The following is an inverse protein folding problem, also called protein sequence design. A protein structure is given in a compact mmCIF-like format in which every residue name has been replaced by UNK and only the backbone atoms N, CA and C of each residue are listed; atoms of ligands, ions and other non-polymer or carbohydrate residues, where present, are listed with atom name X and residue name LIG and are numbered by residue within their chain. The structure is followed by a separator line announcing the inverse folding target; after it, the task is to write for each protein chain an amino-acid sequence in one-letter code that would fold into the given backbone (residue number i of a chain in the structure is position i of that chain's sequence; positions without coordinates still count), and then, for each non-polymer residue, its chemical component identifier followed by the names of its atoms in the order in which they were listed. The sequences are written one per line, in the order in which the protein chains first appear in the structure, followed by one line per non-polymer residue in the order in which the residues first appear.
data_IF_651922458843
#
_entry.id   IF_651922458843
#
_cell.length_a   1.000
_cell.length_b   1.000
_cell.length_c   1.000
_cell.angle_alpha   90.00
_cell.angle_beta   90.00
_cell.angle_gamma   90.00
#
_symmetry.space_group_name_H-M   'P 1'
#
loop_
_entity.id
_entity.type
_entity.pdbx_description
1 polymer ?
#
# COMPACT_ATOMS: atom_id res chain seq x y z
N UNK A 1 53.45 -18.03 -44.72
CA UNK A 1 51.96 -19.20 -44.54
C UNK A 1 51.45 -18.54 -43.52
N UNK A 2 50.30 -17.71 -43.85
CA UNK A 2 49.37 -17.32 -43.03
C UNK A 2 48.47 -18.31 -43.22
N UNK A 3 47.61 -18.60 -42.44
CA UNK A 3 46.11 -18.97 -41.58
C UNK A 3 45.75 -19.03 -40.16
N UNK A 4 45.63 -17.79 -40.27
CA UNK A 4 43.96 -17.79 -38.95
C UNK A 4 42.85 -17.98 -39.27
N UNK A 5 42.12 -19.04 -38.79
CA UNK A 5 40.64 -19.77 -38.65
C UNK A 5 40.11 -18.42 -38.18
N UNK A 6 39.23 -17.95 -38.85
CA UNK A 6 38.14 -16.90 -38.61
C UNK A 6 36.95 -18.02 -37.40
N UNK A 7 36.85 -17.28 -36.23
CA UNK A 7 35.94 -17.90 -35.75
C UNK A 7 34.72 -17.01 -36.07
N UNK A 8 33.44 -17.79 -36.64
CA UNK A 8 32.10 -17.53 -37.37
C UNK A 8 31.29 -17.35 -35.98
N UNK A 9 30.96 -16.44 -35.83
CA UNK A 9 29.93 -16.04 -34.58
C UNK A 9 28.77 -15.65 -35.54
N UNK A 10 28.11 -16.98 -35.28
CA UNK A 10 26.57 -16.49 -35.93
C UNK A 10 25.73 -15.55 -34.89
N UNK A 11 25.69 -14.33 -35.09
CA UNK A 11 24.44 -13.76 -34.82
C UNK A 11 23.03 -13.69 -35.45
N UNK A 12 22.06 -14.48 -34.35
CA UNK A 12 21.10 -14.67 -34.55
C UNK A 12 20.43 -13.14 -34.46
N UNK A 13 19.74 -12.30 -35.68
CA UNK A 13 19.02 -11.05 -35.58
C UNK A 13 17.44 -11.44 -35.28
N UNK A 14 16.91 -11.44 -34.17
CA UNK A 14 15.42 -11.51 -33.67
C UNK A 14 15.31 -10.10 -33.90
N UNK A 15 14.48 -9.93 -35.18
CA UNK A 15 13.64 -8.64 -35.53
C UNK A 15 12.44 -8.70 -34.70
N UNK A 16 12.07 -8.06 -33.39
CA UNK A 16 10.76 -7.89 -32.92
C UNK A 16 9.90 -6.77 -33.11
N UNK A 17 8.79 -7.04 -34.31
CA UNK A 17 7.94 -5.90 -34.41
C UNK A 17 7.62 -5.01 -33.19
N UNK A 18 7.78 -3.46 -33.65
CA UNK A 18 7.33 -2.62 -32.63
C UNK A 18 6.19 -2.06 -33.23
N UNK A 19 4.84 -3.09 -32.12
CA UNK A 19 3.72 -2.51 -32.24
C UNK A 19 3.48 -1.90 -30.73
N UNK A 20 3.81 -0.52 -31.01
CA UNK A 20 3.11 0.36 -29.46
C UNK A 20 1.74 0.84 -29.77
N UNK A 21 0.25 -0.25 -28.86
CA UNK A 21 -0.93 -0.08 -29.25
C UNK A 21 -0.63 0.69 -27.93
N UNK A 22 -1.21 1.99 -27.84
CA UNK A 22 -1.04 3.08 -26.68
C UNK A 22 -2.03 2.11 -25.71
N UNK A 23 -1.72 2.34 -24.23
CA UNK A 23 -2.69 2.01 -23.31
C UNK A 23 -3.90 2.40 -23.51
N UNK A 24 -5.08 1.95 -23.45
CA UNK A 24 -6.59 2.03 -23.22
C UNK A 24 -6.82 3.17 -22.19
N UNK A 25 -7.59 4.68 -22.59
CA UNK A 25 -7.54 5.72 -21.66
C UNK A 25 -8.29 4.55 -20.32
N UNK A 26 -8.31 5.04 -19.50
CA UNK A 26 -9.12 4.81 -18.19
C UNK A 26 -10.92 4.96 -18.43
N UNK A 27 -11.57 4.45 -18.44
CA UNK A 27 -13.39 4.47 -18.92
C UNK A 27 -13.85 4.99 -17.85
N UNK A 28 -13.47 6.05 -16.61
CA UNK A 28 -13.50 6.56 -15.51
C UNK A 28 -13.31 7.83 -15.40
N UNK A 29 -14.26 8.85 -15.98
CA UNK A 29 -14.41 10.13 -15.66
C UNK A 29 -15.58 10.24 -14.64
N UNK A 30 -15.63 10.92 -13.58
CA UNK A 30 -16.51 10.74 -12.38
C UNK A 30 -17.28 11.95 -12.81
N UNK A 31 -19.23 11.85 -13.52
CA UNK A 31 -19.56 12.40 -14.10
C UNK A 31 -20.34 13.77 -13.14
N UNK A 32 -20.50 14.45 -13.51
CA UNK A 32 -21.45 15.31 -12.96
C UNK A 32 -23.05 14.79 -12.58
N UNK A 33 -23.31 15.45 -11.41
CA UNK A 33 -24.67 14.42 -10.31
C UNK A 33 -25.87 14.52 -11.08
N UNK A 34 -26.12 13.47 -11.50
CA UNK A 34 -28.17 13.65 -11.06
C UNK A 34 -28.53 12.27 -11.11
N UNK A 35 -29.29 12.56 -9.83
CA UNK A 35 -30.77 11.73 -9.25
C UNK A 35 -30.47 10.65 -8.66
N UNK A 36 -30.35 10.74 -7.36
CA UNK A 36 -30.87 9.55 -6.52
C UNK A 36 -31.98 8.43 -6.91
N UNK A 37 -31.77 7.49 -7.24
CA UNK A 37 -32.67 6.12 -7.37
C UNK A 37 -32.72 5.47 -6.32
N UNK A 38 -33.25 5.64 -5.23
CA UNK A 38 -33.90 4.44 -3.90
C UNK A 38 -34.07 2.88 -4.91
N UNK A 39 -32.74 2.18 -3.93
CA UNK A 39 -33.36 0.73 -4.58
C UNK A 39 -34.15 0.12 -3.71
N UNK A 40 -34.85 -0.73 -4.01
CA UNK A 40 -36.17 -1.50 -3.59
C UNK A 40 -35.33 -2.22 -2.19
N UNK A 41 -35.89 -2.23 -0.83
CA UNK A 41 -35.74 -2.87 0.38
C UNK A 41 -35.34 -4.39 -0.04
N UNK A 42 -34.28 -5.18 -0.16
CA UNK A 42 -34.68 -6.48 -0.37
C UNK A 42 -33.21 -6.67 1.09
N UNK A 43 -34.03 -7.00 2.19
CA UNK A 43 -32.63 -7.58 3.06
C UNK A 43 -32.00 -8.83 2.75
N UNK A 44 -31.92 -9.31 2.28
CA UNK A 44 -31.06 -10.80 2.03
C UNK A 44 -29.78 -10.57 0.77
N UNK A 45 -29.47 -9.57 0.68
CA UNK A 45 -27.90 -9.36 -0.22
C UNK A 45 -26.72 -9.17 0.34
N UNK A 46 -25.95 -10.55 0.32
CA UNK A 46 -24.57 -10.39 0.83
C UNK A 46 -24.33 -8.82 0.50
N UNK A 47 -24.07 -7.78 1.31
CA UNK A 47 -23.12 -7.06 1.32
C UNK A 47 -21.97 -6.79 1.03
N UNK A 48 -21.27 -6.80 -0.09
CA UNK A 48 -19.61 -7.17 -0.13
C UNK A 48 -19.22 -6.08 0.78
N UNK A 49 -18.01 -5.93 0.91
CA UNK A 49 -16.92 -5.18 1.98
C UNK A 49 -17.12 -3.72 0.79
N UNK A 50 -16.81 -2.70 1.62
CA UNK A 50 -16.95 -1.11 0.37
C UNK A 50 -17.35 -1.21 -0.68
N UNK A 51 -19.15 -2.32 -0.82
CA UNK A 51 -19.69 -1.47 -2.03
C UNK A 51 -19.91 -0.43 -2.22
N UNK A 52 -19.99 0.46 -1.51
CA UNK A 52 -20.50 1.76 -1.29
C UNK A 52 -19.04 3.21 -1.91
N UNK A 53 -17.66 2.00 -1.59
CA UNK A 53 -16.64 3.45 -1.25
C UNK A 53 -16.60 3.69 -2.94
N UNK A 54 -16.49 3.51 -3.64
CA UNK A 54 -16.65 4.23 -5.07
C UNK A 54 -17.34 4.70 -6.18
N UNK A 55 -19.09 4.93 -5.42
CA UNK A 55 -20.01 5.36 -6.07
C UNK A 55 -20.10 7.02 -6.48
N UNK A 56 -18.91 7.92 -5.78
CA UNK A 56 -18.51 8.81 -5.78
C UNK A 56 -17.43 9.41 -5.47
N UNK A 57 -16.52 10.10 -6.23
CA UNK A 57 -15.38 10.78 -5.41
C UNK A 57 -15.24 10.16 -3.83
N UNK A 58 -15.80 11.12 -2.95
CA UNK A 58 -15.76 10.86 -2.00
C UNK A 58 -16.69 10.10 -0.87
N UNK A 59 -16.81 9.12 -1.55
CA UNK A 59 -17.42 8.07 -0.85
C UNK A 59 -16.60 7.11 -0.26
N UNK A 60 -15.04 7.33 -0.63
CA UNK A 60 -14.42 7.20 -0.09
C UNK A 60 -14.11 7.22 1.54
N UNK A 61 -14.16 7.85 1.66
CA UNK A 61 -13.93 8.83 2.96
C UNK A 61 -14.91 7.84 4.29
N UNK A 62 -14.01 7.60 5.63
CA UNK A 62 -14.81 7.11 6.72
C UNK A 62 -15.32 5.53 6.13
N UNK A 63 -15.18 4.96 5.24
CA UNK A 63 -15.12 3.57 4.72
C UNK A 63 -14.46 2.63 5.43
N UNK A 64 -13.30 2.75 5.88
CA UNK A 64 -12.74 2.19 6.34
C UNK A 64 -13.41 0.55 7.26
N UNK A 65 -12.79 -0.43 7.39
CA UNK A 65 -13.35 -1.17 7.76
C UNK A 65 -12.36 -1.35 9.07
N UNK A 66 -12.19 -2.13 10.47
CA UNK A 66 -11.60 -2.36 11.27
C UNK A 66 -11.07 -0.73 12.23
N UNK A 67 -9.64 -1.10 12.95
CA UNK A 67 -9.10 0.07 13.60
C UNK A 67 -8.84 1.17 12.90
N UNK A 68 -8.77 1.31 11.60
CA UNK A 68 -8.38 2.31 10.53
C UNK A 68 -10.04 3.19 10.29
N UNK A 69 -11.07 2.42 10.63
CA UNK A 69 -12.44 3.36 10.65
C UNK A 69 -12.82 4.92 10.53
N UNK A 70 -11.59 5.51 11.67
CA UNK A 70 -12.25 7.05 11.45
C UNK A 70 -11.55 8.12 10.52
N UNK A 71 -10.70 7.30 9.67
CA UNK A 71 -9.94 7.45 8.68
C UNK A 71 -10.64 8.83 7.38
N UNK A 72 -10.96 9.87 8.08
CA UNK A 72 -11.43 10.87 6.54
C UNK A 72 -10.81 10.77 5.90
N UNK A 73 -9.34 11.23 5.98
CA UNK A 73 -8.86 11.62 4.46
C UNK A 73 -8.84 13.02 4.52
N UNK A 74 -8.78 13.46 3.41
CA UNK A 74 -8.92 15.08 2.97
C UNK A 74 -10.47 14.95 2.84
N UNK A 75 -11.74 14.63 3.31
CA UNK A 75 -12.98 14.60 3.10
C UNK A 75 -13.14 16.46 2.97
N UNK A 76 -13.03 16.79 3.64
CA UNK A 76 -13.18 18.22 3.84
C UNK A 76 -12.47 19.26 3.18
N UNK A 77 -11.63 19.27 2.32
CA UNK A 77 -10.89 19.31 1.38
C UNK A 77 -10.94 19.76 0.28
N UNK A 78 -9.95 20.75 -0.14
CA UNK A 78 -10.25 20.91 -1.42
C UNK A 78 -9.73 19.83 -2.21
N UNK A 79 -9.90 20.08 -3.92
CA UNK A 79 -9.59 19.24 -4.95
C UNK A 79 -8.32 19.46 -4.90
N UNK A 80 -6.94 18.28 -5.23
CA UNK A 80 -5.98 18.87 -6.07
C UNK A 80 -6.11 18.12 -7.14
N UNK A 81 -5.36 19.05 -8.27
CA UNK A 81 -4.86 17.73 -9.50
C UNK A 81 -3.91 17.70 -9.47
N UNK A 82 -3.14 16.76 -9.24
CA UNK A 82 -1.73 16.34 -9.89
C UNK A 82 -1.56 16.19 -11.54
N UNK A 83 -0.84 17.12 -12.15
CA UNK A 83 -0.56 17.43 -13.30
C UNK A 83 0.69 17.26 -13.42
N UNK A 84 1.64 16.87 -12.57
CA UNK A 84 3.14 16.72 -13.30
C UNK A 84 3.68 15.48 -12.64
N UNK A 85 4.36 14.85 -13.22
CA UNK A 85 4.87 13.73 -12.46
C UNK A 85 6.49 13.89 -11.98
N UNK A 86 6.97 15.37 -12.29
CA UNK A 86 8.22 15.13 -11.03
C UNK A 86 7.91 15.30 -9.79
N UNK A 87 9.20 15.26 -8.95
CA UNK A 87 9.40 14.79 -7.65
C UNK A 87 9.08 15.98 -7.03
N UNK A 88 8.98 17.29 -7.40
CA UNK A 88 8.43 18.26 -6.53
C UNK A 88 7.94 19.60 -6.95
N UNK A 89 7.79 20.68 -7.18
CA UNK A 89 7.17 21.80 -7.66
C UNK A 89 5.28 21.68 -7.91
N UNK A 90 5.14 23.20 -8.00
CA UNK A 90 3.88 23.01 -8.45
C UNK A 90 2.86 22.45 -9.34
N UNK A 91 2.10 21.45 -8.72
CA UNK A 91 1.02 20.60 -9.70
C UNK A 91 1.96 18.79 -9.58
N UNK A 92 2.74 18.73 -8.40
CA UNK A 92 3.17 17.79 -8.00
C UNK A 92 3.06 16.80 -6.97
N UNK A 93 2.77 15.68 -6.50
CA UNK A 93 2.02 15.00 -5.74
C UNK A 93 2.57 15.74 -4.34
N UNK A 94 3.87 15.87 -4.12
CA UNK A 94 4.72 16.02 -3.31
C UNK A 94 4.07 17.55 -2.48
N UNK A 95 4.06 18.60 -3.32
CA UNK A 95 3.34 19.97 -3.23
C UNK A 95 2.27 19.61 -2.90
N UNK A 96 1.27 19.18 -3.18
CA UNK A 96 0.00 18.42 -2.41
C UNK A 96 -0.05 17.73 -0.67
N UNK A 97 1.37 16.99 -1.08
CA UNK A 97 1.25 16.20 0.30
C UNK A 97 1.72 16.86 1.52
N UNK A 98 2.54 17.89 1.12
CA UNK A 98 3.10 18.76 1.82
C UNK A 98 2.39 19.90 2.49
N UNK A 99 1.11 20.31 2.00
CA UNK A 99 -0.01 21.14 2.28
C UNK A 99 -0.35 21.04 3.90
N UNK A 100 -0.93 22.00 4.60
CA UNK A 100 -1.59 22.12 5.85
C UNK A 100 -3.07 21.61 5.86
N UNK A 101 -3.41 22.65 5.23
CA UNK A 101 -4.63 22.42 4.72
C UNK A 101 -5.53 20.75 4.10
N UNK A 102 -6.47 20.08 4.70
CA UNK A 102 -6.94 19.22 4.23
C UNK A 102 -7.22 19.09 2.30
N UNK A 103 -6.72 18.09 1.93
CA UNK A 103 -6.83 18.19 0.41
C UNK A 103 -7.23 16.77 0.04
N UNK A 104 -8.21 16.30 -1.16
CA UNK A 104 -8.39 15.69 -1.99
C UNK A 104 -7.51 15.36 -2.85
N UNK A 105 -6.73 14.30 -3.22
CA UNK A 105 -5.35 14.77 -3.95
C UNK A 105 -5.88 13.48 -5.33
N UNK A 106 -5.96 14.18 -6.50
CA UNK A 106 -6.08 13.08 -7.94
C UNK A 106 -5.63 13.69 -8.57
N UNK A 107 -5.64 12.61 -9.92
CA UNK A 107 -4.10 12.70 -10.96
C UNK A 107 -4.95 13.01 -11.83
N UNK A 108 -4.29 13.99 -12.65
CA UNK A 108 -4.68 14.08 -14.27
C UNK A 108 -3.80 13.45 -15.38
N UNK A 109 -2.53 12.84 -14.73
CA UNK A 109 -1.78 11.96 -15.32
C UNK A 109 -1.55 10.71 -15.01
N UNK A 110 -1.47 10.37 -15.60
CA UNK A 110 -0.98 8.14 -15.63
C UNK A 110 0.59 8.54 -15.33
N UNK A 111 1.41 7.80 -15.14
CA UNK A 111 2.72 7.16 -15.08
C UNK A 111 3.47 7.10 -13.80
N UNK A 112 4.62 7.21 -13.70
CA UNK A 112 5.94 7.15 -12.45
C UNK A 112 6.42 8.24 -12.19
N UNK A 113 6.05 8.09 -10.75
CA UNK A 113 7.00 9.56 -9.73
C UNK A 113 8.23 9.43 -9.41
N UNK A 114 9.38 9.31 -10.09
CA UNK A 114 11.00 9.24 -9.43
C UNK A 114 10.70 10.09 -8.08
N UNK A 115 10.52 9.44 -6.84
CA UNK A 115 10.90 10.27 -5.71
C UNK A 115 12.13 10.43 -5.58
N UNK A 116 13.23 11.59 -4.64
CA UNK A 116 14.26 11.61 -4.54
C UNK A 116 14.55 11.59 -3.12
N UNK A 117 13.69 11.72 -2.82
CA UNK A 117 13.70 11.51 -1.04
C UNK A 117 12.25 11.12 -0.49
N UNK A 118 11.83 11.01 0.51
CA UNK A 118 10.96 10.35 1.51
C UNK A 118 9.76 11.24 1.12
N UNK A 119 8.42 11.10 0.48
CA UNK A 119 7.30 11.71 0.04
C UNK A 119 6.32 11.86 1.89
N UNK A 120 6.94 13.06 2.40
CA UNK A 120 5.86 13.41 3.88
C UNK A 120 4.83 14.19 3.89
N UNK A 121 3.84 13.50 4.14
CA UNK A 121 2.43 13.32 4.37
C UNK A 121 1.96 14.10 5.39
N UNK A 122 1.41 15.23 5.25
CA UNK A 122 0.60 15.60 6.61
C UNK A 122 -0.56 15.20 6.82
N UNK A 123 -1.38 15.95 7.73
CA UNK A 123 -2.47 15.25 8.00
C UNK A 123 -3.96 15.44 7.08
N UNK A 124 -5.08 14.65 7.26
CA UNK A 124 -5.97 15.28 6.62
C UNK A 124 -6.07 15.23 4.84
N UNK A 125 -5.19 14.01 4.43
CA UNK A 125 -4.82 13.92 3.16
C UNK A 125 -5.77 12.59 2.38
N UNK A 126 -6.26 12.20 1.33
CA UNK A 126 -6.93 11.40 0.42
C UNK A 126 -5.57 11.47 -0.78
N UNK A 127 -5.20 10.49 -0.62
CA UNK A 127 -4.13 10.50 -1.95
C UNK A 127 -4.86 9.61 -2.71
N UNK A 128 -5.45 9.68 -4.14
CA UNK A 128 -6.81 8.72 -4.55
C UNK A 128 -5.68 8.67 -5.63
N UNK A 129 -5.76 7.32 -6.23
CA UNK A 129 -5.10 6.96 -7.21
C UNK A 129 -6.32 6.29 -8.22
N UNK A 130 -7.76 6.32 -7.93
CA UNK A 130 -8.56 5.42 -8.84
C UNK A 130 -8.60 6.13 -10.42
N UNK A 131 -8.74 5.58 -11.20
CA UNK A 131 -9.04 6.33 -12.17
C UNK A 131 -7.67 5.97 -13.33
N UNK A 132 -6.68 6.23 -12.36
CA UNK A 132 -5.34 6.70 -13.11
C UNK A 132 -4.60 5.44 -12.36
N UNK A 133 -3.11 5.08 -13.37
CA UNK A 133 -2.40 4.49 -12.67
C UNK A 133 -0.86 5.07 -12.59
N UNK A 134 -0.67 5.32 -11.33
CA UNK A 134 0.28 5.98 -10.60
C UNK A 134 1.39 4.90 -10.06
N UNK A 135 2.47 4.95 -10.64
CA UNK A 135 3.68 4.37 -9.53
C UNK A 135 4.57 5.44 -9.28
N UNK A 136 4.83 5.02 -7.72
CA UNK A 136 5.82 5.41 -7.16
C UNK A 136 7.33 4.79 -7.08
N UNK A 137 8.67 5.21 -7.47
CA UNK A 137 9.94 4.54 -7.29
C UNK A 137 10.39 5.51 -6.69
N UNK A 138 11.65 4.87 -5.78
CA UNK A 138 13.16 5.55 -5.62
C UNK A 138 13.01 5.61 -4.02
N UNK A 139 12.03 6.03 -3.59
CA UNK A 139 11.40 6.10 -2.07
C UNK A 139 10.13 5.76 -1.89
N UNK A 140 9.84 5.67 -0.91
CA UNK A 140 8.40 5.90 -0.25
C UNK A 140 7.73 6.98 0.10
N UNK A 141 7.02 6.87 1.15
CA UNK A 141 5.92 7.37 1.72
C UNK A 141 6.13 8.04 3.54
N UNK A 142 6.40 8.60 4.02
CA UNK A 142 6.54 9.03 5.51
C UNK A 142 5.35 9.73 5.81
N UNK A 143 4.39 8.83 6.69
CA UNK A 143 3.80 9.61 7.67
C UNK A 143 4.14 9.62 9.41
N UNK A 144 4.72 10.47 9.58
CA UNK A 144 5.16 11.11 10.85
C UNK A 144 3.84 12.30 11.63
N UNK A 145 3.34 11.94 13.16
CA UNK A 145 2.95 12.41 13.72
C UNK A 145 1.66 13.62 12.93
N UNK A 146 0.74 12.09 12.74
CA UNK A 146 -0.17 12.54 11.34
C UNK A 146 -1.56 12.02 11.62
N UNK A 147 -2.58 12.47 11.27
CA UNK A 147 -3.86 11.63 11.58
C UNK A 147 -4.60 11.61 10.09
N UNK A 148 -5.67 11.12 9.97
CA UNK A 148 -6.31 11.16 8.81
C UNK A 148 -5.96 11.16 7.33
N UNK A 149 -5.51 9.85 7.34
CA UNK A 149 -4.49 9.65 5.73
C UNK A 149 -5.21 8.78 5.06
N UNK A 150 -6.04 8.99 4.19
CA UNK A 150 -6.01 7.87 3.20
C UNK A 150 -4.86 7.63 1.98
N UNK A 151 -4.36 6.23 1.32
CA UNK A 151 -3.76 6.16 0.02
C UNK A 151 -4.48 4.92 -0.16
N UNK A 152 -4.73 5.27 -1.44
CA UNK A 152 -5.59 4.29 -2.24
C UNK A 152 -4.74 4.38 -4.08
N UNK A 153 -5.53 2.93 -4.28
CA UNK A 153 -5.35 2.73 -5.41
C UNK A 153 -3.20 3.28 -6.59
N UNK A 154 -2.47 3.08 -5.56
CA UNK A 154 -1.75 3.15 -5.66
C UNK A 154 -0.24 1.71 -6.43
N UNK A 155 0.71 2.32 -7.17
CA UNK A 155 1.61 1.11 -7.18
C UNK A 155 3.16 1.91 -6.73
N UNK A 156 3.73 0.97 -5.66
CA UNK A 156 4.86 1.69 -4.80
C UNK A 156 6.41 0.37 -5.29
N UNK A 157 7.03 0.48 -6.32
CA UNK A 157 8.42 0.04 -6.37
C UNK A 157 9.26 0.51 -6.40
N UNK A 158 10.84 -0.35 -6.37
CA UNK A 158 11.52 0.01 -6.50
C UNK A 158 12.60 0.93 -5.46
N UNK A 159 12.13 0.83 -4.44
CA UNK A 159 12.94 1.45 -3.60
C UNK A 159 14.03 1.30 -3.48
N UNK A 160 15.31 1.92 -3.45
CA UNK A 160 16.62 1.64 -3.14
C UNK A 160 17.51 2.41 -1.82
N UNK A 161 18.49 2.37 -1.38
CA UNK A 161 19.12 2.87 -0.47
C UNK A 161 18.99 2.07 1.11
N UNK A 162 19.60 3.28 2.21
CA UNK A 162 19.81 1.47 3.40
C UNK A 162 18.53 2.53 4.11
N UNK A 163 17.66 1.51 4.39
CA UNK A 163 16.00 2.06 5.68
C UNK A 163 15.11 1.93 4.59
N UNK A 164 15.06 2.08 3.73
CA UNK A 164 13.66 2.40 2.66
C UNK A 164 13.08 1.53 2.82
N UNK A 165 11.74 1.74 2.96
CA UNK A 165 10.76 1.21 2.97
C UNK A 165 9.64 2.35 2.29
N UNK A 166 8.56 1.66 1.84
CA UNK A 166 7.15 2.10 0.58
C UNK A 166 6.55 2.73 1.86
N UNK A 167 6.07 2.67 2.65
CA UNK A 167 5.89 3.46 3.34
C UNK A 167 6.03 3.29 5.17
N UNK A 168 6.35 4.35 5.43
CA UNK A 168 6.49 4.60 6.86
C UNK A 168 5.49 5.50 7.76
N UNK A 169 5.24 4.60 8.85
CA UNK A 169 4.09 5.27 9.93
C UNK A 169 4.77 5.42 10.98
N UNK A 170 5.15 6.26 11.36
CA UNK A 170 5.91 6.71 12.56
C UNK A 170 6.50 8.19 12.85
N UNK A 171 6.24 8.57 13.50
CA UNK A 171 5.94 8.43 15.48
C UNK A 171 4.64 8.70 15.33
N UNK A 172 3.57 8.36 16.04
CA UNK A 172 2.65 9.10 16.71
C UNK A 172 0.91 9.59 15.99
N UNK A 173 1.29 8.35 14.97
CA UNK A 173 0.46 8.76 13.75
C UNK A 173 -0.72 7.63 14.09
N UNK A 174 -1.78 8.64 13.32
CA UNK A 174 -3.28 7.57 13.96
C UNK A 174 -4.64 7.87 12.88
N UNK A 175 -5.48 6.97 12.93
CA UNK A 175 -6.38 7.30 11.73
C UNK A 175 -6.11 7.08 10.22
N UNK A 176 -5.45 6.00 9.90
CA UNK A 176 -4.51 5.59 8.53
C UNK A 176 -5.50 4.62 7.97
N UNK A 177 -5.26 5.04 6.31
CA UNK A 177 -6.06 3.33 5.72
C UNK A 177 -5.32 3.63 4.62
N UNK A 178 -4.33 2.25 3.97
CA UNK A 178 -3.82 2.40 3.02
C UNK A 178 -4.82 1.08 2.28
N UNK A 179 -5.21 1.22 0.56
CA UNK A 179 -6.42 0.38 0.68
C UNK A 179 -6.00 0.28 -0.75
N UNK A 180 -6.38 -0.70 -1.32
CA UNK A 180 -6.02 -1.06 -2.76
C UNK A 180 -5.03 -0.67 -3.71
N UNK A 181 -3.46 -0.68 -2.80
CA UNK A 181 -2.09 -0.91 -3.19
C UNK A 181 -1.36 -1.61 -3.47
N UNK A 182 -0.61 -1.64 -4.82
CA UNK A 182 0.42 -2.47 -5.01
C UNK A 182 1.86 -2.47 -4.42
N UNK A 183 2.37 -3.19 -4.10
CA UNK A 183 3.75 -2.93 -3.32
C UNK A 183 4.74 -4.01 -3.41
N UNK A 184 5.97 -3.48 -4.03
CA UNK A 184 6.92 -4.62 -4.35
C UNK A 184 8.50 -3.78 -4.27
N UNK A 185 9.00 -4.90 -3.97
CA UNK A 185 10.73 -4.36 -4.41
C UNK A 185 11.21 -3.06 -3.46
N UNK A 186 11.40 -3.30 -2.12
CA UNK A 186 11.72 -2.22 -1.43
C UNK A 186 13.12 -3.18 -0.84
N UNK A 187 14.16 -2.11 -0.63
CA UNK A 187 15.36 -2.75 0.19
C UNK A 187 15.56 -2.83 1.49
N UNK A 188 14.28 -2.01 2.57
CA UNK A 188 14.45 -2.68 3.68
C UNK A 188 13.24 -3.00 3.75
N UNK A 189 11.81 -2.63 3.97
CA UNK A 189 10.52 -3.41 3.97
C UNK A 189 9.66 -2.74 3.13
N UNK A 190 8.44 -3.48 3.60
CA UNK A 190 6.93 -2.90 2.45
C UNK A 190 6.40 -1.34 3.57
N UNK A 191 5.94 -1.66 4.28
CA UNK A 191 5.15 -0.86 5.65
C UNK A 191 5.65 -1.33 6.82
N UNK A 192 6.04 -0.55 7.44
CA UNK A 192 6.55 0.06 8.64
C UNK A 192 5.98 0.99 9.36
N UNK A 193 5.32 0.17 10.28
CA UNK A 193 4.22 0.98 11.94
C UNK A 193 5.00 0.93 13.10
N UNK A 194 5.52 1.78 13.38
CA UNK A 194 6.26 1.82 14.89
C UNK A 194 5.95 3.41 15.89
N UNK A 195 6.29 2.74 16.94
CA UNK A 195 6.28 4.15 17.93
C UNK A 195 5.43 4.54 18.62
N UNK A 196 3.92 3.81 18.85
CA UNK A 196 2.67 4.31 19.37
C UNK A 196 2.13 4.47 17.59
N UNK A 197 2.40 4.22 16.87
CA UNK A 197 1.25 4.55 15.75
C UNK A 197 -0.10 3.69 15.68
N UNK A 198 -0.99 4.23 15.87
CA UNK A 198 -2.47 3.31 16.13
C UNK A 198 -3.69 3.50 15.12
N UNK A 199 -4.70 2.82 15.52
CA UNK A 199 -5.86 2.99 14.80
C UNK A 199 -5.40 3.01 13.24
N UNK A 200 -5.11 1.98 12.71
CA UNK A 200 -4.59 1.62 11.53
C UNK A 200 -5.37 0.49 10.39
N UNK A 201 -5.45 0.97 9.47
CA UNK A 201 -6.22 -0.67 8.45
C UNK A 201 -5.20 -0.37 7.19
N UNK A 202 -5.23 -1.80 6.76
CA UNK A 202 -4.25 -2.55 5.56
C UNK A 202 -5.62 -2.81 4.61
N UNK A 203 -6.07 -2.82 3.90
CA UNK A 203 -6.93 -3.32 2.73
C UNK A 203 -6.96 -3.27 1.71
N UNK A 204 -6.89 -4.87 0.96
CA UNK A 204 -6.88 -4.70 -0.32
C UNK A 204 -5.87 -4.45 -1.01
N UNK A 205 -5.02 -4.71 -0.74
CA UNK A 205 -3.49 -4.71 -1.12
C UNK A 205 -2.74 -5.88 -1.28
N UNK A 206 -1.94 -5.70 -2.62
CA UNK A 206 -1.58 -6.71 -3.09
C UNK A 206 0.16 -6.41 -2.73
N UNK A 207 0.54 -7.83 -2.07
CA UNK A 207 2.35 -7.50 -1.92
C UNK A 207 3.42 -8.67 -2.35
N UNK A 208 4.04 -8.60 -3.13
CA UNK A 208 4.87 -9.15 -4.43
C UNK A 208 6.02 -9.41 -4.42
N UNK A 209 7.10 -9.82 -4.69
CA UNK A 209 8.94 -9.81 -4.87
C UNK A 209 9.33 -8.85 -3.77
N UNK A 210 9.39 -9.50 -2.36
CA UNK A 210 9.43 -8.60 -1.93
C UNK A 210 10.13 -9.75 -0.40
N UNK A 211 11.16 -9.24 0.67
CA UNK A 211 11.38 -9.91 1.90
C UNK A 211 10.74 -9.36 2.71
N UNK A 212 11.07 -8.50 3.31
CA UNK A 212 10.09 -8.12 5.00
C UNK A 212 9.16 -7.17 4.35
N UNK A 213 7.95 -8.16 4.44
CA UNK A 213 6.74 -7.10 4.07
C UNK A 213 6.02 -6.42 4.48
N UNK A 214 5.53 -6.70 6.27
CA UNK A 214 4.72 -5.91 7.24
C UNK A 214 5.62 -5.64 8.92
N UNK A 215 5.79 -4.89 9.44
CA UNK A 215 6.40 -4.66 10.29
C UNK A 215 5.82 -4.01 11.42
N UNK A 216 5.31 -4.73 12.50
CA UNK A 216 4.08 -3.67 13.94
C UNK A 216 5.58 -4.04 14.68
N UNK A 217 5.54 -2.40 15.04
CA UNK A 217 6.28 -2.27 16.14
C UNK A 217 7.75 -2.78 16.16
N UNK A 218 9.22 -2.00 16.05
CA UNK A 218 10.63 -2.22 15.27
C UNK A 218 11.73 -2.76 16.44
N UNK A 219 11.08 -2.16 17.93
CA UNK A 219 11.85 -2.12 19.00
C UNK A 219 11.31 -3.08 20.42
N UNK A 220 11.64 -4.45 20.43
CA UNK A 220 11.21 -5.40 21.53
C UNK A 220 11.48 -4.69 22.99
N UNK A 221 12.04 -3.72 23.22
CA UNK A 221 11.62 -2.77 24.52
C UNK A 221 11.16 -1.93 24.34
N UNK A 222 10.18 -1.48 23.78
CA UNK A 222 9.40 0.03 23.64
C UNK A 222 8.03 -0.95 24.02
N UNK A 223 8.18 -0.55 24.87
CA UNK A 223 6.61 -0.90 25.89
C UNK A 223 5.45 -0.09 25.46
N UNK A 224 5.55 1.48 24.84
CA UNK A 224 4.69 1.82 24.14
C UNK A 224 3.75 1.67 23.20
N UNK A 225 4.17 0.77 22.09
CA UNK A 225 3.76 0.23 21.31
C UNK A 225 2.41 -0.95 21.95
N UNK A 226 2.33 -0.87 22.77
CA UNK A 226 1.47 -2.06 23.10
C UNK A 226 -0.29 -1.21 22.95
N UNK A 227 0.07 0.02 22.86
CA UNK A 227 -1.22 1.30 22.15
C UNK A 227 -2.19 1.01 20.44
N UNK A 228 -1.19 0.01 19.79
CA UNK A 228 -1.32 0.02 18.75
C UNK A 228 -2.53 -0.84 18.21
N UNK A 229 -3.01 -0.77 17.63
CA UNK A 229 -4.05 -1.51 16.77
C UNK A 229 -4.12 -1.11 15.44
N UNK A 230 -4.01 -2.75 14.88
CA UNK A 230 -3.93 -2.55 13.15
C UNK A 230 -5.00 -3.59 12.92
N UNK A 231 -5.53 -3.26 11.81
CA UNK A 231 -6.57 -4.21 11.05
C UNK A 231 -5.68 -4.55 10.04
N UNK A 232 -6.19 -5.74 9.28
CA UNK A 232 -5.27 -6.04 7.81
C UNK A 232 -5.77 -6.95 7.60
N UNK A 233 -6.71 -6.80 6.09
CA UNK A 233 -7.99 -8.00 5.58
C UNK A 233 -7.80 -7.54 3.81
N UNK A 234 -8.61 -8.96 3.73
CA UNK A 234 -8.54 -8.71 1.91
C UNK A 234 -7.27 -8.58 1.52
N UNK A 235 -5.91 -8.68 1.99
CA UNK A 235 -4.76 -8.39 1.52
C UNK A 235 -4.48 -9.73 0.72
N UNK A 236 -3.40 -9.31 -0.27
CA UNK A 236 -2.99 -10.59 -1.17
C UNK A 236 -1.37 -10.59 -0.74
N UNK A 237 -0.77 -11.88 -0.37
CA UNK A 237 0.70 -11.94 -0.07
C UNK A 237 1.42 -13.17 -0.77
N UNK A 238 2.05 -12.49 -2.31
CA UNK A 238 2.54 -13.77 -3.05
C UNK A 238 3.43 -13.54 -3.58
N UNK A 239 4.72 -14.76 -3.15
CA UNK A 239 5.83 -14.91 -2.89
C UNK A 239 6.71 -14.38 -2.41
N UNK A 240 6.15 -12.95 -1.67
CA UNK A 240 7.01 -12.23 -0.43
C UNK A 240 7.97 -13.12 0.57
N UNK A 241 8.49 -13.20 0.60
CA UNK A 241 9.57 -14.41 1.78
C UNK A 241 8.92 -14.26 3.38
N UNK A 242 8.78 -13.11 4.39
CA UNK A 242 8.21 -12.70 5.32
C UNK A 242 7.25 -11.81 5.81
N UNK A 243 6.71 -11.77 6.90
CA UNK A 243 5.78 -10.47 7.56
C UNK A 243 4.88 -10.11 7.27
N UNK A 244 3.90 -11.39 7.12
CA UNK A 244 2.57 -11.07 7.37
C UNK A 244 1.28 -11.08 7.97
N UNK A 245 1.73 -10.37 9.21
CA UNK A 245 2.94 -9.45 9.51
C UNK A 245 3.91 -10.34 10.47
N UNK A 246 4.96 -9.15 11.10
CA UNK A 246 5.77 -9.65 11.83
C UNK A 246 5.42 -8.55 13.60
N UNK A 247 5.02 -8.44 14.21
CA UNK A 247 4.53 -7.86 15.51
C UNK A 247 5.03 -8.06 17.10
N UNK A 248 5.09 -6.94 17.21
CA UNK A 248 5.91 -6.89 18.87
C UNK A 248 4.36 -5.99 19.87
N UNK A 249 4.09 -6.20 20.63
CA UNK A 249 3.16 -5.08 21.40
C UNK A 249 1.76 -5.32 21.19
N UNK A 250 1.70 -5.01 20.01
CA UNK A 250 0.05 -4.62 19.45
C UNK A 250 -0.62 -5.48 19.38
N UNK A 251 -2.10 -4.83 19.05
CA UNK A 251 -3.05 -5.77 18.94
C UNK A 251 -3.51 -5.60 17.23
N UNK A 252 -3.41 -6.82 16.67
CA UNK A 252 -3.75 -6.54 15.26
C UNK A 252 -4.76 -8.12 14.85
N UNK A 253 -5.87 -7.05 14.21
CA UNK A 253 -6.91 -8.29 13.62
C UNK A 253 -6.67 -8.32 11.99
N UNK A 254 -6.27 -9.68 11.81
CA UNK A 254 -5.83 -10.03 10.58
C UNK A 254 -6.97 -11.07 9.89
N UNK A 255 -7.72 -10.81 8.85
CA UNK A 255 -8.84 -11.62 8.43
C UNK A 255 -8.94 -11.69 6.89
N UNK A 256 -9.30 -12.78 6.13
CA UNK A 256 -9.62 -12.99 5.12
C UNK A 256 -8.34 -12.42 3.97
N UNK A 257 -7.23 -12.57 4.13
CA UNK A 257 -6.49 -12.40 3.65
C UNK A 257 -5.66 -14.01 2.77
N UNK A 258 -5.35 -13.69 1.56
CA UNK A 258 -4.72 -14.69 1.07
C UNK A 258 -3.18 -14.75 1.12
N UNK A 259 -2.27 -15.68 1.37
CA UNK A 259 -0.49 -15.51 1.54
C UNK A 259 -0.75 -16.89 1.04
N UNK A 260 0.18 -17.21 -0.27
CA UNK A 260 1.15 -18.03 -0.87
C UNK A 260 2.32 -18.20 -0.97
N UNK A 261 2.92 -19.01 -1.06
CA UNK A 261 4.68 -19.27 -1.79
C UNK A 261 5.23 -18.39 -0.93
N UNK A 262 5.19 -18.32 0.70
CA UNK A 262 5.77 -17.63 1.08
C UNK A 262 7.34 -18.01 1.35
N UNK A 263 8.45 -17.38 1.71
CA UNK A 263 9.92 -18.22 2.22
C UNK A 263 10.58 -18.24 2.94
N UNK A 264 9.71 -17.81 4.26
CA UNK A 264 10.54 -18.61 5.80
C UNK A 264 9.29 -18.55 6.89
N UNK A 265 8.33 -17.50 7.12
CA UNK A 265 7.26 -17.68 7.32
C UNK A 265 6.05 -16.80 7.25
N UNK A 266 4.76 -17.07 7.22
CA UNK A 266 3.61 -16.01 6.96
C UNK A 266 3.77 -14.89 8.20
N UNK A 267 3.27 -15.34 9.27
CA UNK A 267 2.41 -14.75 10.27
C UNK A 267 3.81 -14.73 11.56
N UNK A 268 4.60 -13.52 12.07
CA UNK A 268 5.62 -13.94 13.14
C UNK A 268 4.55 -12.93 14.60
N UNK A 269 4.73 -13.65 15.36
CA UNK A 269 4.10 -12.89 17.19
C UNK A 269 5.43 -13.11 17.74
N UNK A 270 6.02 -12.19 18.51
CA UNK A 270 7.35 -11.85 19.11
C UNK A 270 6.31 -11.11 20.36
N UNK A 271 7.40 -10.61 20.99
CA UNK A 271 7.19 -9.81 22.28
C UNK A 271 5.69 -9.25 22.87
N UNK A 272 4.92 -9.60 23.50
CA UNK A 272 3.28 -9.48 23.99
C UNK A 272 2.64 -9.16 22.20
N UNK A 273 2.71 -9.66 21.55
CA UNK A 273 1.99 -9.80 20.70
C UNK A 273 0.85 -10.63 20.44
N UNK A 274 -0.57 -9.35 20.31
CA UNK A 274 -2.10 -10.15 20.47
C UNK A 274 -2.48 -9.99 18.86
N UNK A 275 -2.45 -11.52 18.11
CA UNK A 275 -3.07 -11.14 16.76
C UNK A 275 -4.01 -12.05 16.58
N UNK A 276 -5.76 -12.13 16.56
CA UNK A 276 -6.52 -12.01 16.41
C UNK A 276 -6.25 -12.73 14.24
N UNK A 277 -6.49 -13.93 14.25
CA UNK A 277 -6.15 -14.79 13.01
C UNK A 277 -7.49 -15.37 12.31
N UNK A 278 -8.50 -14.77 11.33
CA UNK A 278 -9.23 -15.02 11.37
C UNK A 278 -9.97 -15.13 9.70
N UNK A 279 -10.24 -16.47 9.27
CA UNK A 279 -10.76 -16.72 7.50
C UNK A 279 -9.39 -16.23 6.92
N UNK A 280 -8.79 -16.66 7.33
CA UNK A 280 -7.41 -16.02 6.36
C UNK A 280 -7.24 -17.52 5.04
N UNK A 281 -6.72 -17.53 4.22
CA UNK A 281 -6.19 -18.34 3.46
C UNK A 281 -4.39 -18.82 3.42
N UNK A 282 -3.87 -20.16 3.55
CA UNK A 282 -2.20 -19.99 3.71
C UNK A 282 -2.07 -21.10 2.90
N UNK A 283 -1.61 -21.19 1.21
CA UNK A 283 -1.38 -21.88 0.67
C UNK A 283 0.12 -21.88 0.68
N UNK A 284 0.74 -23.05 1.53
CA UNK A 284 2.26 -23.03 1.63
C UNK A 284 3.36 -23.30 0.53
N UNK A 285 3.24 -23.94 -0.09
CA UNK A 285 3.79 -24.06 -1.16
C UNK A 285 4.69 -25.17 -0.54
N UNK A 286 6.39 -24.51 -0.93
CA UNK A 286 7.14 -25.16 -0.59
C UNK A 286 7.55 -25.17 1.28
N UNK A 287 6.99 -23.65 2.38
CA UNK A 287 7.21 -23.56 3.30
C UNK A 287 6.62 -23.96 3.98
N UNK A 288 6.20 -24.16 5.10
CA UNK A 288 4.98 -24.83 5.83
C UNK A 288 4.79 -24.21 6.84
N UNK A 289 5.62 -23.50 7.33
CA UNK A 289 5.05 -22.27 9.32
C UNK A 289 4.36 -21.41 8.43
N UNK A 290 3.29 -21.24 9.04
CA UNK A 290 2.43 -20.62 8.57
C UNK A 290 2.66 -19.08 9.86
N UNK A 291 2.39 -19.81 11.24
CA UNK A 291 2.61 -19.13 12.14
C UNK A 291 3.87 -19.53 12.85
N UNK A 292 5.24 -18.57 13.07
CA UNK A 292 6.14 -18.11 13.91
C UNK A 292 5.68 -17.45 15.53
N UNK A 293 6.36 -17.75 16.65
CA UNK A 293 6.29 -17.71 17.48
C UNK A 293 8.30 -17.65 17.70
N UNK A 294 8.31 -16.35 18.31
CA UNK A 294 9.88 -15.64 18.12
C UNK A 294 9.79 -14.83 19.71
N UNK A 295 10.92 -15.79 20.08
CA UNK A 295 11.60 -15.15 21.70
C UNK A 295 12.70 -13.95 21.46
N UNK A 296 12.25 -12.74 21.81
CA UNK A 296 13.18 -12.04 21.37
C UNK A 296 14.41 -11.72 22.96
N UNK A 297 15.27 -11.70 22.93
CA UNK A 297 16.26 -10.95 24.24
C UNK A 297 16.56 -9.70 24.47
#
# INVERSE_FOLDING_TARGET
MGNAHGHHHRKHRFSVPNNTVPPPTPPYKYGSTSQLHNPPNNNNMISLPYANADITLRSLAAQAEGFGRFATGGLHGSLYHVTSLLDDGPGSLRDACRKKEPLWIVFEVSGTIQLSSYLSVSSYKTIDGRGQRIKLTGKGFRLKECEHVIICNLEIEGGRGPDVDAIQIKPNSKHIWIDRCTLSDFEDGLIDITRGSTDITISRCHFHQHDKTILIGSDPKHVDDRCMKITIHHCFFNGTRQRHPRVRFAKVHLYNNYTRNWGIYAVCASVESQIFSQHNIYEAGQKKVAFKYLHEK
#
